data_IF_839770640933
#
_entry.id   IF_839770640933
#
_cell.length_a   1.000
_cell.length_b   1.000
_cell.length_c   1.000
_cell.angle_alpha   90.00
_cell.angle_beta   90.00
_cell.angle_gamma   90.00
#
_symmetry.space_group_name_H-M   'P 1'
#
loop_
_entity.id
_entity.type
_entity.pdbx_description
1 polymer ?
#
# COMPACT_ATOMS: atom_id res chain seq x y z
N UNK A 1 -12.84 7.03 -44.24
CA UNK A 1 -13.33 6.13 -42.48
C UNK A 1 -12.91 4.83 -43.04
N UNK A 2 -12.00 3.84 -42.21
CA UNK A 2 -11.85 2.44 -41.97
C UNK A 2 -12.85 2.38 -41.14
N UNK A 3 -13.73 1.37 -41.21
CA UNK A 3 -14.14 0.86 -40.43
C UNK A 3 -13.64 -0.26 -39.96
N UNK A 4 -13.42 -0.14 -38.61
CA UNK A 4 -12.74 -1.08 -37.86
C UNK A 4 -13.69 -2.16 -37.05
N UNK A 5 -13.37 -3.32 -37.41
CA UNK A 5 -14.14 -4.23 -37.23
C UNK A 5 -14.24 -4.28 -35.66
N UNK A 6 -15.68 -4.02 -35.03
CA UNK A 6 -15.99 -4.33 -33.50
C UNK A 6 -15.55 -5.53 -32.81
N UNK A 7 -14.23 -5.49 -31.89
CA UNK A 7 -13.93 -6.86 -31.45
C UNK A 7 -15.55 -6.91 -30.60
N UNK A 8 -15.91 -8.61 -30.87
CA UNK A 8 -17.04 -8.65 -29.93
C UNK A 8 -16.42 -9.33 -28.56
N UNK A 9 -16.40 -9.17 -27.46
CA UNK A 9 -15.98 -9.87 -25.91
C UNK A 9 -17.14 -10.96 -25.37
N UNK A 10 -16.95 -11.60 -25.28
CA UNK A 10 -17.86 -12.43 -24.05
C UNK A 10 -17.27 -12.02 -23.15
N UNK A 11 -18.18 -11.51 -22.26
CA UNK A 11 -17.96 -10.87 -20.16
C UNK A 11 -18.57 -11.71 -19.91
N UNK A 12 -19.47 -12.76 -20.11
CA UNK A 12 -20.35 -13.60 -18.69
C UNK A 12 -19.29 -14.56 -17.55
N UNK A 13 -18.26 -14.43 -17.93
CA UNK A 13 -17.14 -15.42 -17.41
C UNK A 13 -15.81 -14.09 -16.50
N UNK A 14 -16.47 -12.96 -16.39
CA UNK A 14 -15.74 -11.93 -16.37
C UNK A 14 -15.61 -11.76 -14.67
N UNK A 15 -14.96 -11.62 -13.55
CA UNK A 15 -15.37 -11.32 -12.31
C UNK A 15 -14.95 -9.85 -12.10
N UNK A 16 -16.00 -9.05 -12.07
CA UNK A 16 -15.52 -7.61 -11.95
C UNK A 16 -15.63 -6.87 -10.65
N UNK A 17 -14.30 -6.43 -10.38
CA UNK A 17 -14.48 -6.02 -8.92
C UNK A 17 -14.31 -4.52 -8.91
N UNK A 18 -15.28 -3.61 -7.94
CA UNK A 18 -15.36 -2.27 -8.03
C UNK A 18 -14.63 -1.68 -6.50
N UNK A 19 -13.52 -0.63 -6.09
CA UNK A 19 -12.96 -0.55 -5.35
C UNK A 19 -13.19 1.00 -5.28
N UNK A 20 -12.97 1.27 -3.93
CA UNK A 20 -13.10 2.75 -3.69
C UNK A 20 -12.88 3.14 -1.96
N UNK A 21 -12.47 4.46 -2.02
CA UNK A 21 -12.17 4.88 -0.51
C UNK A 21 -13.40 5.13 0.73
N UNK A 22 -14.45 5.47 -0.52
CA UNK A 22 -15.88 5.53 0.29
C UNK A 22 -15.79 6.70 1.55
N UNK A 23 -15.35 8.22 1.38
CA UNK A 23 -15.01 8.56 2.62
C UNK A 23 -16.31 9.14 2.97
N UNK A 24 -16.67 8.94 4.70
CA UNK A 24 -17.74 9.23 4.80
C UNK A 24 -19.03 8.03 5.29
N UNK A 25 -18.45 7.47 4.69
CA UNK A 25 -19.75 5.62 4.77
C UNK A 25 -19.63 5.70 6.22
N UNK A 26 -18.67 5.46 7.01
CA UNK A 26 -18.31 5.06 8.08
C UNK A 26 -19.48 5.98 8.85
N UNK A 27 -19.30 7.20 8.88
CA UNK A 27 -20.28 8.22 9.55
C UNK A 27 -22.24 7.78 9.60
N UNK A 28 -22.09 6.78 8.10
CA UNK A 28 -23.76 6.89 7.48
C UNK A 28 -23.52 5.65 8.71
N UNK A 29 -22.90 4.46 8.87
CA UNK A 29 -23.00 3.13 9.36
C UNK A 29 -23.23 3.08 11.17
N UNK A 30 -22.28 4.69 11.48
CA UNK A 30 -22.68 5.05 12.92
C UNK A 30 -24.36 5.29 12.97
N UNK A 31 -24.63 6.22 11.96
CA UNK A 31 -25.93 6.82 11.97
C UNK A 31 -27.00 5.62 12.29
N UNK A 32 -27.18 4.64 11.19
CA UNK A 32 -27.47 3.22 11.07
C UNK A 32 -28.03 2.70 12.51
N UNK A 33 -26.28 2.17 12.72
CA UNK A 33 -26.18 1.73 14.59
C UNK A 33 -26.80 1.87 15.37
N UNK A 34 -26.50 3.20 15.85
CA UNK A 34 -27.11 4.30 16.78
C UNK A 34 -28.59 4.25 16.50
N UNK A 35 -28.93 4.18 15.63
CA UNK A 35 -30.02 4.55 15.51
C UNK A 35 -31.15 3.29 15.74
N UNK A 36 -30.48 2.42 15.23
CA UNK A 36 -31.26 0.64 15.80
C UNK A 36 -30.81 0.28 17.11
N UNK A 37 -29.73 0.70 17.39
CA UNK A 37 -29.80 0.62 19.37
C UNK A 37 -30.71 1.28 20.78
N UNK A 38 -31.73 2.05 19.87
CA UNK A 38 -32.57 2.47 20.84
C UNK A 38 -33.19 1.75 21.54
N UNK A 39 -32.99 0.57 22.16
CA UNK A 39 -33.83 -0.56 22.84
C UNK A 39 -32.71 -0.38 23.96
N UNK A 40 -33.27 0.01 25.20
CA UNK A 40 -32.97 -0.38 26.86
C UNK A 40 -31.67 -1.53 26.95
N UNK A 41 -30.81 -0.94 27.12
CA UNK A 41 -29.55 -1.70 27.20
C UNK A 41 -28.35 -2.29 26.55
N UNK A 42 -28.26 -1.60 25.53
CA UNK A 42 -27.17 -1.71 24.40
C UNK A 42 -26.00 -0.71 25.51
N UNK A 43 -25.00 -1.02 25.50
CA UNK A 43 -23.74 -0.60 26.15
C UNK A 43 -23.01 0.12 24.51
N UNK A 44 -23.00 1.62 24.31
CA UNK A 44 -22.59 2.20 23.88
C UNK A 44 -20.95 1.26 23.70
N UNK A 45 -20.46 1.11 22.74
CA UNK A 45 -19.11 0.72 22.82
C UNK A 45 -18.49 1.83 22.25
N UNK A 46 -17.60 2.75 23.20
CA UNK A 46 -16.72 3.75 23.01
C UNK A 46 -16.06 3.39 21.66
N UNK A 47 -16.60 4.82 21.05
CA UNK A 47 -16.87 4.63 19.74
C UNK A 47 -15.38 5.55 18.74
N UNK A 48 -14.62 4.49 18.70
CA UNK A 48 -13.31 4.39 17.93
C UNK A 48 -13.14 4.03 16.80
N UNK A 49 -13.81 2.72 16.84
CA UNK A 49 -13.76 1.75 15.33
C UNK A 49 -14.45 0.82 15.47
N UNK A 50 -15.32 1.56 14.20
CA UNK A 50 -16.58 0.81 13.16
C UNK A 50 -15.41 -0.24 12.67
N UNK A 51 -16.71 -1.48 12.43
CA UNK A 51 -16.17 -2.54 12.05
C UNK A 51 -17.01 -2.46 10.51
N UNK A 52 -16.34 -1.61 9.64
CA UNK A 52 -16.76 -1.26 8.00
C UNK A 52 -17.62 -2.30 7.76
N UNK A 53 -17.02 -3.71 8.37
CA UNK A 53 -17.59 -5.40 7.50
C UNK A 53 -19.11 -4.96 8.23
N UNK A 54 -19.45 -4.11 8.93
CA UNK A 54 -21.10 -4.19 8.81
C UNK A 54 -21.52 -3.18 8.01
N UNK A 55 -20.97 -2.86 6.08
CA UNK A 55 -21.41 -2.17 5.27
C UNK A 55 -22.51 -3.13 5.09
N UNK A 56 -23.83 -2.35 4.77
CA UNK A 56 -25.01 -2.91 4.08
C UNK A 56 -25.57 -2.23 2.64
N UNK A 57 -26.65 -2.58 1.86
CA UNK A 57 -26.48 -2.45 0.71
C UNK A 57 -27.24 -1.17 0.81
N UNK A 58 -28.24 -0.62 2.04
CA UNK A 58 -28.70 0.70 2.45
C UNK A 58 -27.76 1.69 2.82
N UNK A 59 -26.54 1.48 3.41
CA UNK A 59 -25.27 2.32 3.59
C UNK A 59 -25.12 2.50 2.17
N UNK A 60 -25.03 1.95 1.43
CA UNK A 60 -24.59 2.27 0.05
C UNK A 60 -25.31 3.33 -1.01
N UNK A 61 -26.42 3.01 -0.79
CA UNK A 61 -27.43 3.39 -1.47
C UNK A 61 -27.56 5.18 -0.75
N UNK A 62 -27.12 5.17 0.60
CA UNK A 62 -27.56 6.55 1.62
C UNK A 62 -26.49 7.44 1.36
N UNK A 63 -24.99 6.45 0.80
CA UNK A 63 -24.22 7.45 0.20
C UNK A 63 -23.98 7.51 -1.18
N UNK A 64 -25.02 7.16 -1.62
CA UNK A 64 -25.51 8.05 -3.08
C UNK A 64 -25.21 7.08 -4.19
N UNK A 65 -24.98 5.60 -4.52
CA UNK A 65 -24.70 4.75 -5.47
C UNK A 65 -25.96 4.49 -5.56
N UNK A 66 -26.32 4.45 -7.29
CA UNK A 66 -27.33 4.17 -7.75
C UNK A 66 -28.08 2.31 -7.78
N UNK A 67 -29.03 2.30 -7.39
CA UNK A 67 -29.95 1.12 -6.86
C UNK A 67 -29.13 -0.29 -7.47
N UNK A 68 -29.72 0.12 -9.09
CA UNK A 68 -29.08 -0.35 -9.48
C UNK A 68 -28.04 -1.32 -10.09
N UNK A 69 -26.72 -0.30 -9.51
CA UNK A 69 -25.60 -1.25 -9.26
C UNK A 69 -25.32 -1.71 -7.69
N UNK A 70 -25.89 -1.32 -7.00
CA UNK A 70 -25.63 -1.82 -5.58
C UNK A 70 -26.58 -3.48 -6.14
N UNK A 71 -27.28 -3.39 -6.50
CA UNK A 71 -28.47 -4.81 -6.52
C UNK A 71 -27.72 -5.32 -7.64
N UNK A 72 -26.17 -5.09 -8.29
CA UNK A 72 -25.28 -6.06 -8.88
C UNK A 72 -24.04 -6.34 -8.31
N UNK A 73 -24.26 -5.77 -7.55
CA UNK A 73 -22.58 -6.23 -6.51
C UNK A 73 -23.48 -6.75 -5.60
N UNK A 74 -23.25 -8.03 -5.80
CA UNK A 74 -23.62 -9.12 -4.62
C UNK A 74 -22.63 -9.55 -3.78
N UNK A 75 -21.65 -9.28 -3.57
CA UNK A 75 -20.36 -9.10 -2.00
C UNK A 75 -19.90 -7.59 -1.90
N UNK A 76 -20.32 -7.78 -1.09
CA UNK A 76 -19.40 -6.25 -0.31
C UNK A 76 -18.42 -6.53 0.72
N UNK A 77 -16.69 -6.16 0.27
CA UNK A 77 -16.23 -6.60 1.17
C UNK A 77 -15.26 -5.18 1.92
N UNK A 78 -15.58 -4.86 3.39
CA UNK A 78 -14.41 -4.35 3.78
C UNK A 78 -13.13 -3.89 4.23
N UNK A 79 -12.43 -3.55 3.65
CA UNK A 79 -10.72 -3.44 3.99
C UNK A 79 -10.09 -2.51 5.48
N UNK A 80 -9.71 -3.55 6.07
CA UNK A 80 -9.05 -3.09 7.43
C UNK A 80 -7.97 -2.18 6.73
N UNK A 81 -7.24 -1.34 8.11
CA UNK A 81 -5.76 -0.52 7.52
C UNK A 81 -5.26 -2.04 8.23
N UNK A 82 -3.64 -2.24 7.00
CA UNK A 82 -2.86 -2.65 7.69
C UNK A 82 -1.86 -2.58 8.91
N UNK A 83 -1.96 -2.90 10.05
CA UNK A 83 -0.70 -3.14 10.56
C UNK A 83 0.52 -3.31 10.47
N UNK A 84 2.04 -2.67 11.18
CA UNK A 84 2.66 -2.24 11.07
C UNK A 84 3.49 -4.16 10.89
N UNK A 85 3.05 -4.99 10.83
CA UNK A 85 3.92 -6.27 10.73
C UNK A 85 3.12 -7.06 8.72
N UNK A 86 2.04 -6.32 8.94
CA UNK A 86 1.69 -6.77 7.58
C UNK A 86 2.10 -6.12 6.48
N UNK A 87 2.13 -4.74 6.61
CA UNK A 87 2.79 -3.79 5.50
C UNK A 87 4.43 -4.12 5.56
N UNK A 88 4.70 -4.76 6.86
CA UNK A 88 6.67 -5.03 6.44
C UNK A 88 6.30 -6.44 5.31
N UNK A 89 5.56 -7.14 5.38
CA UNK A 89 5.59 -8.54 4.90
C UNK A 89 5.03 -7.76 3.30
N UNK A 90 4.01 -6.66 3.14
CA UNK A 90 3.83 -6.70 2.02
C UNK A 90 4.97 -5.77 0.98
N UNK A 91 5.74 -5.24 1.88
CA UNK A 91 7.09 -4.47 1.22
C UNK A 91 8.10 -5.66 1.27
N UNK A 92 8.35 -6.70 1.83
CA UNK A 92 9.15 -7.85 1.79
C UNK A 92 8.78 -8.89 1.14
N UNK A 93 7.67 -9.45 1.65
CA UNK A 93 7.69 -11.02 1.26
C UNK A 93 6.48 -11.70 0.67
N UNK A 94 5.47 -10.55 -0.40
CA UNK A 94 4.37 -10.72 -1.09
C UNK A 94 5.70 -10.97 -2.36
N UNK A 95 4.61 -12.06 -3.42
CA UNK A 95 5.19 -11.79 -4.70
C UNK A 95 5.19 -10.91 -5.48
N UNK A 96 6.64 -10.32 -6.16
CA UNK A 96 7.14 -8.90 -6.54
C UNK A 96 6.99 -8.35 -5.75
N UNK A 97 7.54 -7.89 -4.38
CA UNK A 97 7.77 -7.10 -3.38
C UNK A 97 8.39 -6.10 -4.35
N UNK A 98 8.40 -4.58 -3.13
CA UNK A 98 9.18 -3.70 -3.83
C UNK A 98 10.71 -3.86 -3.39
N UNK A 99 10.96 -4.83 -2.44
CA UNK A 99 12.41 -4.94 -1.94
C UNK A 99 13.48 -5.57 -3.11
N UNK A 100 12.91 -6.62 -3.59
CA UNK A 100 12.90 -7.46 -4.80
C UNK A 100 12.55 -7.03 -6.22
N UNK A 101 12.45 -6.13 -6.24
CA UNK A 101 12.32 -5.28 -7.47
C UNK A 101 13.87 -4.13 -7.18
N UNK A 102 14.19 -3.30 -6.43
CA UNK A 102 14.91 -2.77 -5.88
C UNK A 102 16.53 -3.59 -6.13
N UNK A 103 16.10 -4.62 -5.18
CA UNK A 103 17.23 -5.78 -6.03
C UNK A 103 17.46 -5.72 -7.28
N UNK A 104 16.33 -6.58 -8.30
CA UNK A 104 16.91 -6.47 -9.14
C UNK A 104 17.22 -5.55 -10.02
N UNK A 105 16.70 -4.23 -9.91
CA UNK A 105 17.57 -3.18 -10.31
C UNK A 105 19.47 -2.80 -10.19
N UNK A 106 19.34 -3.14 -8.92
CA UNK A 106 21.11 -2.95 -8.42
C UNK A 106 22.07 -4.24 -9.09
N UNK A 107 20.99 -5.65 -9.48
CA UNK A 107 21.41 -6.76 -10.02
C UNK A 107 22.17 -6.25 -11.54
N UNK A 108 21.13 -4.90 -11.93
CA UNK A 108 21.34 -5.22 -13.34
C UNK A 108 23.09 -4.50 -13.54
N UNK A 109 22.90 -3.79 -12.36
CA UNK A 109 24.90 -2.99 -12.62
C UNK A 109 25.52 -4.34 -11.58
N UNK A 110 25.01 -5.20 -11.65
CA UNK A 110 26.32 -5.96 -11.18
C UNK A 110 26.99 -5.49 -9.27
N UNK A 111 25.32 -4.64 -9.16
CA UNK A 111 26.09 -4.21 -7.42
C UNK A 111 25.22 -5.16 -6.75
N UNK A 112 25.44 -5.71 -5.29
CA UNK A 112 24.27 -6.61 -4.25
C UNK A 112 23.90 -5.61 -3.59
N UNK A 113 22.51 -5.26 -3.87
CA UNK A 113 21.33 -4.57 -2.42
C UNK A 113 21.13 -5.56 -1.51
N UNK A 114 21.45 -4.94 -0.14
CA UNK A 114 21.01 -5.54 0.78
C UNK A 114 19.91 -4.71 1.64
N UNK A 115 18.78 -5.19 1.78
CA UNK A 115 17.88 -3.85 2.78
C UNK A 115 17.50 -5.29 3.99
N UNK A 116 17.95 -4.48 5.35
CA UNK A 116 18.33 -5.12 6.46
C UNK A 116 16.68 -5.64 6.95
N UNK A 117 16.27 -6.28 8.06
CA UNK A 117 15.27 -5.81 8.41
C UNK A 117 14.41 -4.74 9.25
N UNK A 118 15.71 -4.03 9.77
CA UNK A 118 15.29 -2.93 10.60
C UNK A 118 14.84 -1.77 10.06
N UNK A 119 16.05 -2.01 8.58
CA UNK A 119 15.81 -0.93 7.90
C UNK A 119 14.01 -0.63 7.17
N UNK A 120 13.80 -1.77 6.88
CA UNK A 120 12.25 -2.47 6.62
C UNK A 120 11.04 -1.46 7.55
N UNK A 121 11.17 -1.78 8.83
CA UNK A 121 10.45 -1.55 9.76
C UNK A 121 10.84 -0.43 10.02
N UNK A 122 11.65 0.22 10.22
CA UNK A 122 11.73 1.92 10.04
C UNK A 122 11.39 2.68 8.84
N UNK A 123 11.08 2.13 7.85
CA UNK A 123 10.22 2.36 6.79
C UNK A 123 8.52 2.40 6.93
N UNK A 124 8.63 1.28 7.37
CA UNK A 124 7.11 1.28 7.72
C UNK A 124 6.45 2.02 8.69
N UNK A 125 7.31 2.37 9.90
CA UNK A 125 6.69 3.37 11.35
C UNK A 125 6.92 4.86 10.48
N UNK A 126 7.77 4.94 9.26
CA UNK A 126 7.95 6.58 9.02
C UNK A 126 6.16 6.37 8.27
N UNK A 127 5.76 5.54 7.42
CA UNK A 127 4.31 5.65 6.45
C UNK A 127 3.53 5.66 7.68
N UNK A 128 3.52 4.74 8.28
CA UNK A 128 2.33 4.91 9.43
C UNK A 128 2.38 6.44 10.21
N UNK A 129 3.28 7.03 10.38
CA UNK A 129 3.63 8.09 11.02
C UNK A 129 2.98 9.33 10.06
N UNK A 130 2.91 9.33 8.78
CA UNK A 130 2.62 9.75 7.54
C UNK A 130 1.48 9.65 7.24
N UNK A 131 0.59 8.21 7.92
CA UNK A 131 -0.98 7.70 6.87
C UNK A 131 -0.89 7.50 5.54
N UNK A 132 0.25 7.13 5.22
CA UNK A 132 0.11 6.86 3.70
C UNK A 132 0.13 5.80 3.04
N UNK A 133 -0.07 4.82 4.41
CA UNK A 133 -0.32 3.08 4.65
C UNK A 133 0.77 3.04 2.82
N UNK A 134 0.34 1.45 2.75
CA UNK A 134 1.37 0.78 2.09
C UNK A 134 2.13 1.57 0.88
N UNK A 135 1.23 3.08 0.23
CA UNK A 135 1.61 3.64 -0.95
C UNK A 135 2.84 4.50 -0.30
N UNK A 136 2.84 4.83 0.44
CA UNK A 136 4.18 5.30 1.19
C UNK A 136 5.22 4.60 1.83
N UNK A 137 5.63 3.35 1.91
CA UNK A 137 6.49 2.40 1.43
C UNK A 137 7.16 2.76 0.38
N UNK A 138 6.69 2.74 -0.79
CA UNK A 138 7.68 2.87 -2.24
C UNK A 138 7.90 4.11 -2.33
N UNK A 139 7.56 5.09 -1.66
CA UNK A 139 8.07 6.98 -1.36
C UNK A 139 9.16 7.01 -0.59
N UNK A 140 9.22 5.95 0.49
CA UNK A 140 10.55 6.09 1.53
C UNK A 140 11.66 5.32 1.12
N UNK A 141 10.99 3.67 0.02
CA UNK A 141 12.08 3.20 -0.40
C UNK A 141 12.76 3.76 -1.43
N UNK A 142 12.11 4.45 -2.11
CA UNK A 142 12.75 5.53 -3.12
C UNK A 142 13.83 6.42 -2.94
N UNK A 143 12.76 6.80 -1.74
CA UNK A 143 14.04 8.32 -1.35
C UNK A 143 15.12 7.63 -0.76
N UNK A 144 15.07 6.49 0.53
CA UNK A 144 16.17 6.02 0.89
C UNK A 144 17.17 5.36 -0.61
N UNK A 145 17.34 4.79 -1.32
CA UNK A 145 17.69 4.18 -2.45
C UNK A 145 18.14 5.32 -3.68
N UNK A 146 17.50 6.27 -4.09
CA UNK A 146 17.96 6.94 -5.30
C UNK A 146 19.27 7.57 -4.81
N UNK A 147 19.60 8.03 -4.10
CA UNK A 147 20.95 8.34 -3.87
C UNK A 147 22.02 7.33 -3.95
N UNK A 148 21.96 5.96 -3.40
CA UNK A 148 22.91 4.90 -4.38
C UNK A 148 22.17 4.59 -5.65
N UNK A 149 21.29 4.51 -6.26
CA UNK A 149 21.35 4.74 -7.76
C UNK A 149 21.96 5.47 -8.68
N UNK A 150 21.50 6.63 -8.37
CA UNK A 150 22.65 7.79 -9.00
C UNK A 150 24.11 7.41 -8.91
N UNK A 151 24.36 6.87 -7.97
CA UNK A 151 26.21 6.69 -7.62
C UNK A 151 26.20 5.48 -7.94
N UNK A 152 25.71 4.35 -8.30
CA UNK A 152 25.63 3.00 -9.08
C UNK A 152 27.06 2.96 -9.63
N UNK A 153 27.53 4.07 -10.97
CA UNK A 153 28.63 4.11 -11.82
C UNK A 153 29.79 4.34 -10.96
N UNK A 154 29.46 5.19 -9.88
CA UNK A 154 31.01 5.27 -9.17
C UNK A 154 31.02 3.97 -8.18
N UNK A 155 30.27 3.39 -7.50
CA UNK A 155 30.26 2.47 -7.01
C UNK A 155 31.06 1.09 -7.91
N UNK A 156 30.70 0.97 -9.01
CA UNK A 156 31.03 0.20 -10.20
C UNK A 156 32.89 0.47 -10.12
N UNK A 157 33.17 1.89 -10.60
CA UNK A 157 34.57 2.42 -10.31
C UNK A 157 35.50 2.04 -9.04
N UNK A 158 35.25 2.25 -8.06
CA UNK A 158 35.55 1.64 -6.29
C UNK A 158 35.17 0.16 -6.62
N UNK A 159 34.87 -0.68 -7.15
CA UNK A 159 34.74 -2.34 -6.86
C UNK A 159 33.65 -2.28 -5.66
N UNK A 160 32.67 -1.52 -5.27
CA UNK A 160 31.63 -1.90 -4.41
C UNK A 160 30.57 -2.69 -4.71
N UNK A 161 30.89 -3.97 -4.24
CA UNK A 161 29.93 -4.82 -4.77
C UNK A 161 28.47 -5.21 -4.52
N UNK A 162 28.24 -4.21 -2.88
CA UNK A 162 27.40 -5.12 -2.25
C UNK A 162 27.15 -3.28 -1.33
N UNK A 163 25.44 -2.84 -1.45
CA UNK A 163 25.13 -1.66 -0.97
C UNK A 163 24.35 -2.46 0.09
N UNK A 164 24.58 -2.23 1.50
CA UNK A 164 24.21 -2.66 2.81
C UNK A 164 22.47 -1.27 3.20
N UNK A 165 21.61 -1.62 3.19
CA UNK A 165 21.08 -0.40 3.92
C UNK A 165 20.07 -1.04 5.11
N UNK A 166 20.71 -0.52 6.24
CA UNK A 166 19.99 -0.34 7.76
C UNK A 166 19.47 0.54 8.19
N UNK A 167 18.75 0.69 9.73
CA UNK A 167 18.26 1.61 10.13
C UNK A 167 18.79 3.04 10.00
N UNK A 168 20.36 2.71 9.99
CA UNK A 168 20.83 4.37 9.95
C UNK A 168 20.74 4.77 8.69
N UNK A 169 21.20 4.10 7.39
CA UNK A 169 20.67 4.73 6.17
C UNK A 169 19.29 4.99 6.11
N UNK A 170 18.45 4.41 6.32
CA UNK A 170 16.82 4.96 6.45
C UNK A 170 17.01 6.46 6.94
N UNK A 171 17.42 6.64 8.12
CA UNK A 171 17.89 7.77 8.93
C UNK A 171 18.47 9.22 7.96
N UNK A 172 19.63 8.79 7.92
CA UNK A 172 21.09 10.05 6.86
C UNK A 172 21.42 8.67 6.10
N UNK A 173 20.96 8.78 4.82
CA UNK A 173 21.44 8.22 3.34
C UNK A 173 22.64 8.48 3.50
N UNK A 174 23.84 7.73 3.35
CA UNK A 174 25.22 8.28 3.45
C UNK A 174 25.89 7.29 1.99
N UNK A 175 26.50 7.72 1.21
CA UNK A 175 26.63 7.83 0.09
C UNK A 175 28.17 6.66 0.62
N UNK A 176 28.28 5.37 -0.25
CA UNK A 176 29.58 4.36 -0.02
C UNK A 176 30.39 5.20 -0.65
N UNK A 177 30.98 5.91 -0.48
CA UNK A 177 32.27 6.42 -1.34
C UNK A 177 33.41 6.27 -0.48
N UNK A 178 34.26 6.11 -0.63
CA UNK A 178 35.41 5.99 -0.13
C UNK A 178 35.96 7.86 -0.38
N UNK A 179 35.91 8.16 0.41
CA UNK A 179 36.59 9.92 0.95
C UNK A 179 38.44 10.01 0.52
N UNK A 180 38.75 8.71 -0.59
CA UNK A 180 40.53 8.34 -0.67
C UNK A 180 40.24 8.97 -2.16
N UNK A 181 40.37 10.22 -2.27
CA UNK A 181 41.25 11.08 -3.22
C UNK A 181 40.92 12.21 -3.56
N UNK A 182 41.57 12.81 -2.34
CA UNK A 182 41.77 14.84 -2.63
C UNK A 182 43.22 14.54 -2.94
#
# INVERSE_FOLDING_TARGET
GESGEDAEVDTSNILFIAGGAFVGLDTLIKGRINNTGMGFGSKLSDGTNIDLALVGPQDLLKYGLIPELVGRFTNTVALTELDEDQLVQVASEVKNNLVEQYKYLFSLDNVKLDIKQDAIREIVQRTQKLKTGARGIHTELERTLLPHMYNISVYKKQDIKTVVIDKQQVNKPQLLINQENK
#
